data_IF_718276635346
#
_entry.id   IF_718276635346
#
_cell.length_a   1.000
_cell.length_b   1.000
_cell.length_c   1.000
_cell.angle_alpha   90.00
_cell.angle_beta   90.00
_cell.angle_gamma   90.00
#
_symmetry.space_group_name_H-M   'P 1'
#
loop_
_entity.id
_entity.type
_entity.pdbx_description
1 polymer ?
#
# COMPACT_ATOMS: atom_id res chain seq x y z
N UNK A 1 -8.43 0.29 1.14
CA UNK A 1 -8.58 1.33 0.17
C UNK A 1 -9.67 1.28 -0.54
N UNK A 2 -9.87 2.46 -1.60
CA UNK A 2 -10.94 2.73 -2.61
C UNK A 2 -10.97 1.59 -3.60
N UNK A 3 -12.20 0.18 -3.47
CA UNK A 3 -11.88 -0.71 -4.46
C UNK A 3 -11.42 -0.46 -5.68
N UNK A 4 -11.05 0.30 -6.28
CA UNK A 4 -10.69 0.83 -7.73
C UNK A 4 -9.23 0.54 -7.62
N UNK A 5 -8.65 0.68 -6.72
CA UNK A 5 -6.99 0.47 -5.91
C UNK A 5 -6.81 -0.73 -6.00
N UNK A 6 -5.77 -1.52 -6.99
CA UNK A 6 -5.08 -2.55 -6.60
C UNK A 6 -3.75 -2.41 -5.55
N UNK A 7 -3.98 -3.38 -4.39
CA UNK A 7 -2.81 -3.28 -4.13
C UNK A 7 -1.38 -4.01 -4.48
N UNK A 8 -1.92 -5.08 -5.24
CA UNK A 8 -0.53 -6.01 -5.68
C UNK A 8 0.50 -4.81 -6.94
N UNK A 9 -0.68 -4.30 -7.54
CA UNK A 9 -0.62 -3.11 -8.62
C UNK A 9 0.64 -2.20 -8.37
N UNK A 10 -0.07 -1.73 -6.99
CA UNK A 10 0.66 -0.53 -6.29
C UNK A 10 2.45 -1.14 -5.44
N UNK A 11 2.74 -2.25 -5.82
CA UNK A 11 3.84 -2.84 -4.97
C UNK A 11 5.11 -2.67 -5.84
N UNK A 12 5.22 -2.16 -7.20
CA UNK A 12 6.56 -1.94 -7.56
C UNK A 12 6.59 -0.65 -7.08
N UNK A 13 5.70 0.38 -6.84
CA UNK A 13 5.87 1.66 -6.73
C UNK A 13 5.86 1.91 -5.38
N UNK A 14 5.61 1.02 -4.44
CA UNK A 14 6.21 1.42 -3.43
C UNK A 14 7.42 0.94 -2.91
N UNK A 15 7.61 -0.34 -3.47
CA UNK A 15 9.28 -0.76 -3.55
C UNK A 15 9.86 0.35 -3.89
N UNK A 16 9.88 1.35 -4.87
CA UNK A 16 10.47 2.31 -5.26
C UNK A 16 10.25 3.25 -4.27
N UNK A 17 9.51 3.87 -3.83
CA UNK A 17 9.51 4.51 -1.98
C UNK A 17 9.89 4.30 -1.06
N UNK A 18 11.01 3.00 -1.07
CA UNK A 18 11.25 2.37 -0.45
C UNK A 18 10.33 1.43 1.36
N UNK A 19 9.16 1.58 0.47
CA UNK A 19 8.29 0.62 1.67
C UNK A 19 7.66 -0.65 0.94
N UNK A 20 7.93 -1.56 1.62
CA UNK A 20 7.19 -2.87 1.37
C UNK A 20 6.38 -2.96 2.43
N UNK A 21 5.38 -3.97 1.48
CA UNK A 21 4.02 -4.08 2.63
C UNK A 21 3.66 -5.76 2.01
N UNK A 22 2.50 -6.84 2.28
CA UNK A 22 1.78 -7.57 1.65
C UNK A 22 0.68 -7.20 1.05
N UNK A 23 0.56 -7.26 0.11
CA UNK A 23 -0.85 -7.08 -1.03
C UNK A 23 -2.15 -8.03 0.23
N UNK A 24 -2.83 -7.20 0.16
CA UNK A 24 -4.50 -8.07 0.68
C UNK A 24 -4.86 -9.34 0.02
N UNK A 25 -4.54 -10.01 -1.27
CA UNK A 25 -5.36 -10.88 -2.07
C UNK A 25 -4.35 -12.11 -1.76
N UNK A 26 -3.24 -12.25 -0.60
CA UNK A 26 -2.45 -13.61 -0.17
C UNK A 26 -3.22 -13.60 0.95
N UNK A 27 -4.12 -13.13 1.37
CA UNK A 27 -4.91 -13.42 2.73
C UNK A 27 -6.37 -13.68 2.30
N UNK A 28 -6.76 -13.54 1.28
CA UNK A 28 -8.47 -14.27 0.88
C UNK A 28 -8.44 -14.73 -0.10
N UNK A 29 -8.94 -16.17 0.17
CA UNK A 29 -9.20 -17.38 -0.80
C UNK A 29 -10.44 -17.17 -1.41
N UNK A 30 -11.49 -16.34 -1.49
CA UNK A 30 -12.33 -15.54 -2.20
C UNK A 30 -12.15 -14.97 -3.56
N UNK A 31 -10.96 -14.43 -3.87
CA UNK A 31 -9.95 -13.54 -4.52
C UNK A 31 -10.56 -11.96 -4.16
N UNK A 32 -11.04 -11.55 -2.76
CA UNK A 32 -11.50 -10.53 -2.78
C UNK A 32 -10.27 -9.95 -1.70
N UNK A 33 -9.88 -8.31 -1.65
CA UNK A 33 -8.85 -7.89 -1.17
C UNK A 33 -8.05 -7.67 -1.96
N UNK A 34 -8.46 -6.74 -2.98
CA UNK A 34 -7.54 -6.56 -4.03
C UNK A 34 -6.91 -5.28 -3.33
N UNK A 35 -7.88 -4.47 -2.55
CA UNK A 35 -7.95 -3.02 -1.99
C UNK A 35 -7.49 -2.85 -0.91
N UNK A 36 -6.86 -4.05 -0.12
CA UNK A 36 -6.61 -4.28 1.19
C UNK A 36 -4.97 -4.64 1.09
N UNK A 37 -4.44 -4.32 2.04
CA UNK A 37 -2.60 -4.36 2.22
C UNK A 37 -2.06 -4.89 3.81
N UNK A 38 -1.00 -5.55 4.15
CA UNK A 38 -1.26 -6.02 6.03
C UNK A 38 0.36 -5.10 5.76
N UNK A 39 0.54 -4.54 6.41
CA UNK A 39 1.57 -3.35 6.97
C UNK A 39 2.23 -4.34 8.81
N UNK A 40 3.20 -4.44 8.78
CA UNK A 40 4.13 -4.96 10.01
C UNK A 40 4.89 -3.65 10.64
N UNK A 41 5.08 -3.60 11.53
CA UNK A 41 5.45 -2.54 12.47
C UNK A 41 6.66 -2.77 14.12
N UNK A 42 6.65 -4.13 13.66
CA UNK A 42 7.61 -4.83 14.91
C UNK A 42 9.14 -4.80 14.58
N UNK A 43 9.42 -4.45 13.60
CA UNK A 43 10.81 -4.23 13.51
C UNK A 43 11.37 -2.77 13.39
N UNK A 44 10.64 -1.97 12.67
CA UNK A 44 11.31 -0.54 12.02
C UNK A 44 11.38 0.32 13.52
N UNK A 45 12.03 1.30 13.69
CA UNK A 45 12.24 2.32 14.77
C UNK A 45 10.71 3.32 14.39
N UNK A 46 10.31 4.26 15.41
CA UNK A 46 9.22 4.90 15.14
C UNK A 46 9.06 5.94 14.04
N UNK A 47 10.67 6.66 14.25
CA UNK A 47 10.93 7.31 13.07
C UNK A 47 10.85 7.10 11.57
N UNK A 48 11.42 5.93 11.62
CA UNK A 48 11.02 4.77 10.52
C UNK A 48 9.78 4.36 9.80
N UNK A 49 9.05 4.67 10.98
CA UNK A 49 7.46 4.14 10.76
C UNK A 49 6.91 5.21 10.25
N UNK A 50 7.11 6.40 11.23
CA UNK A 50 6.85 7.72 10.50
C UNK A 50 6.58 7.91 8.83
N UNK A 51 8.31 7.69 8.52
CA UNK A 51 8.92 7.80 7.49
C UNK A 51 8.31 7.19 6.37
N UNK A 52 8.18 5.75 6.25
CA UNK A 52 7.43 4.95 5.35
C UNK A 52 6.31 4.85 5.07
N UNK A 53 5.26 5.11 5.98
CA UNK A 53 3.82 5.56 6.13
C UNK A 53 3.51 7.11 5.65
N UNK A 54 3.99 7.79 5.34
CA UNK A 54 4.55 9.38 4.64
C UNK A 54 4.89 8.88 3.04
N UNK A 55 5.25 8.22 2.48
CA UNK A 55 5.88 7.66 1.08
C UNK A 55 5.09 7.28 1.13
N UNK A 56 4.51 5.98 1.62
CA UNK A 56 3.30 5.15 1.27
C UNK A 56 2.07 6.11 0.52
N UNK A 57 1.76 7.00 1.33
CA UNK A 57 0.63 7.61 1.60
C UNK A 57 0.96 8.46 0.18
N UNK A 58 1.71 9.12 -0.12
CA UNK A 58 2.28 9.72 -1.03
C UNK A 58 2.29 8.46 -2.37
N UNK A 59 2.95 7.62 -2.43
CA UNK A 59 2.07 6.77 -3.39
C UNK A 59 1.02 6.17 -3.64
N UNK A 60 -0.03 6.25 -2.63
CA UNK A 60 -1.37 6.06 -2.91
C UNK A 60 -2.16 7.04 -3.19
N UNK A 61 -1.88 8.39 -2.98
CA UNK A 61 -2.42 9.52 -3.51
C UNK A 61 -1.98 9.89 -5.18
N UNK A 62 -0.98 9.69 -5.25
CA UNK A 62 -0.43 9.47 -6.61
C UNK A 62 -1.22 8.75 -7.56
N UNK A 63 -1.28 7.53 -7.05
CA UNK A 63 -2.40 6.79 -7.77
C UNK A 63 -4.05 7.07 -7.97
N UNK A 64 -4.87 7.13 -6.69
CA UNK A 64 -6.07 8.02 -6.19
C UNK A 64 -6.02 9.19 -8.06
N UNK A 65 -5.00 10.16 -8.08
CA UNK A 65 -5.14 11.02 -8.88
C UNK A 65 -4.87 10.73 -10.46
N UNK A 66 -4.26 9.78 -10.65
CA UNK A 66 -4.13 8.87 -11.92
C UNK A 66 -5.53 8.30 -12.45
N UNK A 67 -5.89 7.99 -11.49
CA UNK A 67 -7.11 6.96 -11.32
C UNK A 67 -8.13 8.45 -11.47
N UNK A 68 -7.95 9.13 -11.33
CA UNK A 68 -9.33 10.37 -10.96
C UNK A 68 -10.22 10.24 -9.39
N UNK A 69 -9.81 9.25 -8.85
CA UNK A 69 -10.83 9.12 -7.66
C UNK A 69 -10.35 10.33 -6.59
N UNK A 70 -11.75 10.76 -6.70
CA UNK A 70 -11.62 12.08 -5.32
C UNK A 70 -11.91 11.64 -3.72
#
# INVERSE_FOLDING_TARGET
>A
MPPEIDANALVPKAIAAKVAYVPGTAFFADGLGSWSLRISYCYPTPERITEGIKALSEVIKAEMQNRQIN
#
